data_IF_321967027892
#
_entry.id   IF_321967027892
#
_cell.length_a   1.000
_cell.length_b   1.000
_cell.length_c   1.000
_cell.angle_alpha   90.00
_cell.angle_beta   90.00
_cell.angle_gamma   90.00
#
_symmetry.space_group_name_H-M   'P 1'
#
loop_
_entity.id
_entity.type
_entity.pdbx_description
1 polymer ?
#
# COMPACT_ATOMS: atom_id res chain seq x y z
N UNK A 1 -5.68 21.54 8.93
CA UNK A 1 -5.73 21.16 7.84
C UNK A 1 -5.45 19.78 7.97
N UNK A 2 -5.65 18.98 6.65
CA UNK A 2 -6.11 17.48 6.70
C UNK A 2 -4.82 17.12 6.06
N UNK A 3 -3.89 16.39 6.33
CA UNK A 3 -2.48 15.55 6.15
C UNK A 3 -3.20 14.96 4.82
N UNK A 4 -2.39 15.15 3.41
CA UNK A 4 -2.63 14.74 2.47
C UNK A 4 -1.41 13.50 1.57
N UNK A 5 -1.71 12.89 1.04
CA UNK A 5 -0.68 11.70 0.59
C UNK A 5 -1.28 12.00 -0.74
N UNK A 6 0.09 12.01 -2.06
CA UNK A 6 0.35 12.01 -2.81
C UNK A 6 0.80 10.81 -3.53
N UNK A 7 0.22 10.18 -5.50
CA UNK A 7 0.87 9.21 -5.96
C UNK A 7 0.32 9.48 -7.53
N UNK A 8 1.62 8.99 -8.23
CA UNK A 8 1.30 8.86 -9.39
C UNK A 8 0.66 7.49 -10.32
N UNK A 9 -0.94 7.42 -10.11
CA UNK A 9 -1.66 5.82 -10.60
C UNK A 9 -1.67 5.44 -11.77
N UNK A 10 -1.79 4.64 -12.21
CA UNK A 10 -2.36 4.49 -13.79
C UNK A 10 -4.11 4.55 -13.44
N UNK A 11 -4.84 4.97 -14.54
CA UNK A 11 -6.04 4.50 -14.40
C UNK A 11 -7.13 3.74 -14.63
N UNK A 12 -8.18 3.45 -14.86
CA UNK A 12 -8.89 2.66 -15.04
C UNK A 12 -10.28 2.94 -14.25
N UNK A 13 -11.10 2.94 -15.33
CA UNK A 13 -12.91 3.48 -14.96
C UNK A 13 -13.00 4.57 -14.34
N UNK A 14 -12.48 5.82 -14.09
CA UNK A 14 -12.27 6.99 -13.73
C UNK A 14 -11.37 6.74 -11.79
N UNK A 15 -11.19 5.62 -12.22
CA UNK A 15 -10.16 5.10 -10.59
C UNK A 15 -8.81 5.16 -10.83
N UNK A 16 -7.96 4.99 -9.50
CA UNK A 16 -6.99 4.38 -9.54
C UNK A 16 -7.13 2.69 -9.98
N UNK A 17 -6.45 2.24 -11.12
CA UNK A 17 -6.29 1.19 -11.41
C UNK A 17 -5.15 0.45 -9.76
N UNK A 18 -6.17 -0.95 -9.52
CA UNK A 18 -5.73 -2.07 -8.50
C UNK A 18 -4.72 -2.75 -8.40
N UNK A 19 -3.62 -3.64 -8.68
CA UNK A 19 -2.99 -3.96 -8.74
C UNK A 19 -1.28 -4.01 -8.70
N UNK A 20 -0.66 -5.47 -8.66
CA UNK A 20 0.54 -5.25 -8.30
C UNK A 20 1.90 -4.56 -9.19
N UNK A 21 1.71 -3.36 -9.14
CA UNK A 21 3.09 -2.71 -9.69
C UNK A 21 2.77 -1.51 -9.49
N UNK A 22 4.53 -0.77 -9.88
CA UNK A 22 4.45 0.41 -9.13
C UNK A 22 3.83 1.48 -9.41
N UNK A 23 2.42 1.61 -10.66
CA UNK A 23 2.20 2.21 -11.47
C UNK A 23 0.91 2.04 -10.91
N UNK A 24 0.42 1.28 -9.86
CA UNK A 24 -1.20 0.78 -9.57
C UNK A 24 -1.12 1.28 -8.08
N UNK A 25 -2.46 1.13 -7.54
CA UNK A 25 -2.91 1.45 -6.26
C UNK A 25 -2.57 -0.37 -5.76
N UNK A 26 -1.48 -0.42 -5.31
CA UNK A 26 -1.15 -1.71 -4.85
C UNK A 26 0.71 -1.95 -4.62
N UNK A 27 0.97 -3.45 -4.25
CA UNK A 27 2.34 -3.51 -3.87
C UNK A 27 3.16 -4.55 -4.82
N UNK A 28 4.31 -4.67 -4.87
CA UNK A 28 4.72 -5.74 -5.67
C UNK A 28 5.94 -6.42 -4.20
N UNK A 29 5.06 -7.47 -4.63
CA UNK A 29 5.94 -8.62 -3.06
C UNK A 29 7.37 -8.69 -3.74
N UNK A 30 7.97 -8.71 -2.91
CA UNK A 30 9.42 -8.91 -3.05
C UNK A 30 10.35 -7.57 -3.18
N UNK A 31 9.36 -6.82 -3.30
CA UNK A 31 10.18 -4.94 -4.09
C UNK A 31 9.50 -4.31 -2.73
N UNK A 32 8.51 -4.16 -3.01
CA UNK A 32 7.80 -2.82 -2.17
C UNK A 32 7.07 -3.33 -0.93
N UNK A 33 7.42 -4.85 -0.41
CA UNK A 33 6.64 -5.34 0.38
C UNK A 33 7.39 -6.54 0.75
N UNK A 34 8.22 -7.25 1.97
CA UNK A 34 8.96 -8.51 2.13
C UNK A 34 7.41 -9.36 2.27
N UNK A 35 7.57 -10.56 1.73
CA UNK A 35 6.77 -11.98 1.80
C UNK A 35 7.18 -12.87 2.13
N UNK A 36 6.78 -13.73 3.14
CA UNK A 36 7.21 -15.38 3.36
C UNK A 36 5.99 -16.16 3.42
N UNK A 37 6.55 -17.23 3.07
CA UNK A 37 5.45 -18.66 2.97
C UNK A 37 5.09 -18.81 4.54
N UNK A 38 4.03 -19.12 5.25
CA UNK A 38 3.70 -19.69 6.45
C UNK A 38 2.84 -20.25 6.78
N UNK A 39 3.31 -21.15 7.78
CA UNK A 39 1.86 -22.44 7.64
C UNK A 39 0.27 -21.47 8.00
N UNK A 40 -0.60 -22.13 7.70
CA UNK A 40 -2.31 -21.56 7.80
C UNK A 40 -2.14 -21.43 9.07
N UNK A 41 -2.10 -22.28 9.66
CA UNK A 41 -2.47 -22.46 11.48
C UNK A 41 -1.46 -21.19 12.17
N UNK A 42 -0.82 -20.32 11.76
CA UNK A 42 0.03 -19.53 12.63
C UNK A 42 -1.24 -18.25 12.18
N UNK A 43 -2.58 -18.08 11.21
CA UNK A 43 -3.31 -16.63 11.22
C UNK A 43 -4.31 -17.02 11.53
N UNK A 44 -4.85 -16.22 12.09
CA UNK A 44 -6.70 -15.76 12.47
C UNK A 44 -7.44 -15.97 11.56
N UNK A 45 -8.41 -16.23 11.98
CA UNK A 45 -9.36 -16.28 11.16
C UNK A 45 -9.84 -14.89 10.39
N UNK A 46 -9.24 -13.70 10.70
CA UNK A 46 -8.79 -12.72 10.03
C UNK A 46 -7.74 -12.66 9.04
N UNK A 47 -7.11 -13.33 9.01
CA UNK A 47 -5.54 -13.78 8.47
C UNK A 47 -4.23 -13.01 9.17
N UNK A 48 -4.35 -12.65 9.83
CA UNK A 48 -3.65 -11.84 11.17
C UNK A 48 -2.81 -12.77 11.71
N UNK A 49 -1.54 -12.58 11.80
CA UNK A 49 -0.28 -13.16 12.77
C UNK A 49 -0.42 -13.43 14.12
N UNK A 50 -1.29 -14.87 14.38
CA UNK A 50 -0.84 -15.17 15.50
C UNK A 50 -0.35 -14.79 16.65
N UNK A 51 -0.39 -14.66 18.07
CA UNK A 51 1.04 -15.02 19.08
C UNK A 51 1.37 -16.22 18.95
N UNK A 52 3.10 -16.37 19.08
CA UNK A 52 3.31 -17.20 18.83
C UNK A 52 2.85 -18.41 19.52
N UNK A 53 2.34 -18.35 21.11
CA UNK A 53 1.50 -19.59 21.54
C UNK A 53 0.52 -20.03 21.30
N UNK A 54 0.17 -19.52 20.17
CA UNK A 54 -1.36 -20.13 19.34
C UNK A 54 -1.07 -20.28 18.22
N UNK A 55 0.47 -20.29 17.67
CA UNK A 55 0.08 -20.88 16.54
C UNK A 55 0.76 -22.61 16.52
N UNK A 56 -0.34 -23.21 15.61
CA UNK A 56 0.38 -24.48 15.49
C UNK A 56 0.31 -25.16 14.21
N UNK A 57 0.94 -26.41 14.04
CA UNK A 57 1.29 -26.52 12.67
C UNK A 57 0.22 -27.15 11.69
N UNK A 58 0.59 -26.53 10.61
CA UNK A 58 -0.43 -26.55 9.32
C UNK A 58 0.74 -27.28 7.78
N UNK A 59 -0.01 -28.10 7.61
CA UNK A 59 0.39 -28.54 6.09
C UNK A 59 0.24 -27.27 4.77
N UNK A 60 -0.59 -27.04 5.16
CA UNK A 60 -0.98 -25.88 4.23
C UNK A 60 -0.49 -24.59 4.25
N UNK A 61 0.30 -23.82 3.40
CA UNK A 61 1.01 -22.91 3.66
C UNK A 61 0.57 -21.74 2.91
N UNK A 62 0.90 -20.46 3.15
CA UNK A 62 0.18 -19.29 2.83
C UNK A 62 0.77 -18.12 2.73
N UNK A 63 1.14 -17.49 1.82
CA UNK A 63 1.68 -16.15 1.53
C UNK A 63 1.51 -14.85 2.43
N UNK A 64 1.82 -14.25 3.35
CA UNK A 64 2.16 -12.97 4.02
C UNK A 64 3.06 -12.23 3.89
N UNK A 65 2.50 -11.28 4.08
CA UNK A 65 3.34 -9.78 4.37
C UNK A 65 3.95 -9.30 5.37
N UNK A 66 5.66 -9.30 6.04
CA UNK A 66 5.50 -9.15 7.19
C UNK A 66 5.73 -7.60 6.93
N UNK A 67 5.04 -7.18 8.31
CA UNK A 67 5.37 -6.29 8.76
C UNK A 67 6.37 -5.63 9.27
N UNK A 68 7.24 -5.14 8.37
CA UNK A 68 8.15 -4.11 8.69
C UNK A 68 8.33 -2.82 8.52
N UNK A 69 9.45 -2.02 7.52
CA UNK A 69 9.28 -1.07 7.50
C UNK A 69 8.64 -0.34 5.62
N UNK A 70 8.83 -1.60 5.35
CA UNK A 70 8.31 -1.03 3.52
C UNK A 70 6.45 -1.48 3.41
N UNK A 71 6.44 -0.70 2.04
CA UNK A 71 4.61 -0.66 1.92
C UNK A 71 4.67 -0.26 0.56
N UNK A 72 3.29 0.69 0.10
CA UNK A 72 2.76 1.12 -0.76
C UNK A 72 3.55 2.41 -0.27
N UNK A 73 4.53 3.43 -1.15
CA UNK A 73 5.06 4.71 -1.64
C UNK A 73 4.00 5.67 -1.77
N UNK A 74 3.83 6.88 -1.25
CA UNK A 74 3.17 7.65 -1.74
C UNK A 74 4.36 9.05 -1.14
N UNK A 75 3.86 10.34 -0.83
CA UNK A 75 4.70 11.70 -1.28
C UNK A 75 4.02 12.43 -0.04
N UNK A 76 4.55 13.57 0.39
CA UNK A 76 4.06 14.29 1.52
C UNK A 76 3.01 15.53 0.54
N UNK A 77 3.74 15.53 -0.95
CA UNK A 77 3.23 16.66 -1.65
C UNK A 77 3.66 16.69 -3.21
N UNK A 78 2.89 16.95 -3.97
CA UNK A 78 3.12 16.96 -5.70
C UNK A 78 4.62 17.11 -5.85
N UNK A 79 5.05 17.96 -5.32
CA UNK A 79 6.56 18.75 -5.43
C UNK A 79 8.04 17.40 -4.57
N UNK A 80 7.02 16.71 -3.58
CA UNK A 80 8.40 15.42 -2.99
C UNK A 80 8.16 14.37 -4.22
N UNK A 81 7.20 14.09 -4.94
CA UNK A 81 6.95 12.98 -5.93
C UNK A 81 8.22 13.33 -7.23
N UNK A 82 9.42 11.81 -7.30
CA UNK A 82 10.05 11.44 -8.00
C UNK A 82 9.50 12.08 -10.03
N UNK A 83 10.36 12.64 -10.29
CA UNK A 83 10.16 13.09 -11.79
C UNK A 83 9.18 12.27 -12.50
N UNK A 84 9.82 11.49 -12.54
CA UNK A 84 8.85 9.81 -13.58
C UNK A 84 7.81 9.26 -12.76
N UNK A 85 7.27 9.72 -11.84
CA UNK A 85 5.88 9.69 -11.16
C UNK A 85 4.70 10.89 -10.93
N UNK A 86 5.56 12.34 -11.74
CA UNK A 86 4.97 13.36 -11.65
C UNK A 86 4.54 13.68 -13.06
N UNK A 87 2.82 14.17 -13.26
CA UNK A 87 2.88 14.14 -14.49
C UNK A 87 3.23 15.57 -15.35
N UNK A 88 3.22 15.59 -16.62
CA UNK A 88 3.70 17.35 -16.93
C UNK A 88 3.11 18.37 -16.43
N UNK A 89 1.81 18.52 -16.36
CA UNK A 89 1.37 19.42 -15.67
C UNK A 89 2.02 20.20 -14.53
N UNK A 90 1.76 18.87 -13.94
CA UNK A 90 2.97 19.37 -12.36
C UNK A 90 4.92 19.18 -12.49
N UNK A 91 4.86 19.83 -13.64
CA UNK A 91 6.59 19.55 -14.36
C UNK A 91 7.48 18.11 -14.27
N UNK A 92 6.83 17.03 -14.39
CA UNK A 92 7.08 15.79 -14.42
C UNK A 92 7.52 15.03 -15.84
N UNK A 93 7.55 13.98 -16.04
CA UNK A 93 8.33 13.46 -16.94
C UNK A 93 7.16 11.95 -16.83
N UNK A 94 6.32 11.41 -15.85
CA UNK A 94 5.25 10.38 -15.55
C UNK A 94 3.98 10.34 -16.40
N UNK A 95 3.61 9.47 -17.05
CA UNK A 95 2.52 9.58 -18.21
C UNK A 95 0.39 9.08 -17.34
N UNK A 96 1.09 9.15 -15.88
CA UNK A 96 -0.10 8.75 -15.32
C UNK A 96 -0.28 10.42 -14.34
N UNK A 97 -1.85 9.86 -14.06
CA UNK A 97 -2.58 11.18 -13.58
C UNK A 97 -2.20 10.88 -11.80
N UNK A 98 -2.11 12.06 -11.73
CA UNK A 98 -1.92 12.22 -9.85
C UNK A 98 -3.21 12.10 -9.06
N UNK A 99 -3.08 11.63 -8.31
CA UNK A 99 -3.80 10.84 -7.12
C UNK A 99 -3.90 11.01 -5.66
N UNK A 100 -4.41 11.96 -4.86
CA UNK A 100 -4.07 12.24 -3.17
C UNK A 100 -5.26 11.52 -2.25
N UNK A 101 -4.95 11.20 -1.79
CA UNK A 101 -5.58 11.16 -0.36
C UNK A 101 -5.60 11.43 0.83
N UNK A 102 -6.89 11.50 1.14
CA UNK A 102 -6.30 12.02 3.24
C UNK A 102 -6.43 10.65 4.13
N UNK A 103 -4.91 11.33 4.97
CA UNK A 103 -4.65 10.33 5.87
C UNK A 103 -5.74 9.74 6.98
N UNK A 104 -6.79 10.62 7.04
CA UNK A 104 -8.14 9.74 7.97
C UNK A 104 -8.39 8.44 7.30
N UNK A 105 -8.35 8.29 5.82
CA UNK A 105 -8.63 7.34 4.98
C UNK A 105 -7.67 6.12 5.14
N UNK A 106 -6.51 5.99 5.43
CA UNK A 106 -5.63 4.57 5.48
C UNK A 106 -5.84 4.84 7.10
N UNK A 107 -6.65 3.53 7.09
CA UNK A 107 -7.66 2.80 8.67
C UNK A 107 -7.68 1.06 8.32
N UNK A 108 -7.74 0.95 9.22
CA UNK A 108 -8.41 -0.59 9.14
C UNK A 108 -6.69 -1.29 9.32
N UNK A 109 -7.01 -1.94 8.56
CA UNK A 109 -5.76 -2.77 8.27
C UNK A 109 -4.34 -2.17 7.58
N UNK A 110 -4.21 -0.50 7.24
CA UNK A 110 -3.43 -0.17 7.11
C UNK A 110 -2.63 1.26 7.91
N UNK A 111 -1.34 1.58 8.22
CA UNK A 111 -1.15 2.69 8.12
C UNK A 111 -0.28 3.64 7.88
N UNK A 112 -0.03 4.71 7.59
CA UNK A 112 0.95 5.82 7.26
C UNK A 112 1.92 6.14 8.00
N UNK A 113 3.40 5.51 7.64
CA UNK A 113 4.63 5.97 8.15
C UNK A 113 5.42 6.57 7.38
N UNK A 114 5.29 7.92 8.17
CA UNK A 114 6.39 8.92 7.33
C UNK A 114 7.28 8.60 7.07
N UNK A 115 8.69 7.83 6.72
CA UNK A 115 9.70 7.59 6.59
C UNK A 115 11.13 8.31 6.12
N UNK A 116 10.37 9.77 5.41
CA UNK A 116 11.28 10.72 5.32
C UNK A 116 10.63 12.11 5.13
N UNK A 117 11.48 13.42 4.76
CA UNK A 117 10.99 14.68 4.42
C UNK A 117 9.85 14.78 3.51
N UNK A 118 9.71 13.65 2.58
CA UNK A 118 8.86 13.94 0.89
C UNK A 118 7.91 12.53 1.03
N UNK A 119 8.39 11.88 1.87
CA UNK A 119 8.59 9.75 1.41
C UNK A 119 7.19 9.18 2.70
N UNK A 120 6.18 8.90 2.31
CA UNK A 120 5.19 8.20 3.45
C UNK A 120 5.48 6.76 2.77
N UNK A 121 4.91 5.68 3.39
CA UNK A 121 4.90 4.16 3.17
C UNK A 121 3.37 3.94 4.11
N UNK A 122 2.72 3.41 3.36
CA UNK A 122 1.76 3.34 3.79
C UNK A 122 1.78 1.70 4.06
N UNK A 123 1.79 1.16 5.06
CA UNK A 123 1.97 -0.29 5.96
C UNK A 123 1.16 -1.02 5.65
N UNK A 124 1.38 -2.59 5.96
CA UNK A 124 0.30 -3.48 6.91
C UNK A 124 0.56 -2.87 8.36
N UNK A 125 -0.65 -2.85 8.97
CA UNK A 125 -0.69 -2.77 10.73
C UNK A 125 0.43 -4.21 11.16
N UNK A 126 0.13 -5.07 11.14
CA UNK A 126 0.82 -6.13 11.43
C UNK A 126 0.91 -7.43 10.57
N UNK A 127 2.10 -8.52 10.64
CA UNK A 127 1.94 -9.32 9.42
C UNK A 127 1.05 -9.78 9.43
N UNK A 128 0.58 -10.40 8.39
CA UNK A 128 -1.09 -10.95 7.90
C UNK A 128 -0.62 -10.99 6.54
N UNK A 129 -2.05 -11.86 6.27
CA UNK A 129 -1.92 -12.23 4.90
C UNK A 129 -1.77 -11.49 3.55
N UNK A 130 -1.78 -12.03 2.22
CA UNK A 130 -0.77 -11.05 1.36
C UNK A 130 -2.09 -10.68 0.90
N UNK A 131 -2.76 -10.80 0.63
CA UNK A 131 -4.50 -10.94 -0.51
C UNK A 131 -5.06 -9.96 0.74
N UNK A 132 -4.85 -10.04 1.89
CA UNK A 132 -5.48 -9.22 3.41
C UNK A 132 -4.97 -7.38 2.88
N UNK A 133 -3.69 -7.63 3.25
CA UNK A 133 -3.12 -6.09 2.63
C UNK A 133 -3.39 -5.37 1.13
N UNK A 134 -3.40 -6.47 0.06
CA UNK A 134 -4.14 -6.08 -1.33
C UNK A 134 -5.35 -5.38 -1.28
N UNK A 135 -5.96 -6.24 -0.58
CA UNK A 135 -7.34 -5.96 -0.48
C UNK A 135 -7.81 -4.34 0.53
N UNK A 136 -6.75 -4.21 1.67
CA UNK A 136 -7.07 -3.08 2.27
C UNK A 136 -6.58 -1.67 1.22
N UNK A 137 -5.42 -2.38 0.67
CA UNK A 137 -5.28 -1.04 -0.27
C UNK A 137 -6.19 -1.02 -1.28
N UNK A 138 -6.65 -2.04 -2.18
CA UNK A 138 -7.71 -1.59 -2.86
C UNK A 138 -9.43 -0.87 -2.55
N UNK A 139 -9.57 -1.21 -1.32
CA UNK A 139 -10.46 -0.41 -0.41
C UNK A 139 -10.90 0.66 -0.09
N UNK A 140 -8.98 0.84 -0.44
CA UNK A 140 -9.14 2.49 -0.67
C UNK A 140 -9.14 3.24 -1.68
N UNK A 141 -9.92 2.67 -2.47
CA UNK A 141 -9.43 3.17 -4.38
C UNK A 141 -10.93 4.46 -4.20
N UNK A 142 -11.73 4.22 -3.55
CA UNK A 142 -12.52 5.06 -3.47
C UNK A 142 -12.81 6.64 -3.10
N UNK A 143 -11.27 6.52 -1.83
CA UNK A 143 -11.15 7.64 -1.12
C UNK A 143 -9.83 8.60 -1.83
N UNK A 144 -9.43 8.06 -3.35
CA UNK A 144 -8.40 8.55 -4.15
C UNK A 144 -8.98 9.77 -5.34
N UNK A 145 -8.55 10.92 -4.75
CA UNK A 145 -9.02 11.98 -5.83
C UNK A 145 -7.88 12.57 -6.46
N UNK A 146 -8.49 12.61 -7.81
CA UNK A 146 -7.51 13.09 -9.02
C UNK A 146 -7.57 14.02 -9.02
N UNK A 147 -6.01 14.90 -9.27
CA UNK A 147 -5.50 16.47 -8.95
C UNK A 147 -5.15 16.91 -10.15
N UNK A 148 -5.12 15.85 -11.24
CA UNK A 148 -4.80 16.41 -12.84
C UNK A 148 -4.43 15.63 -13.62
#
# INVERSE_FOLDING_TARGET
MAKLYYRGMAEENGKPKVGRSARLLGIRPGIDIDVEQMPKGWLDDWGYLKPETERNSSEERVTVVIRNTKGMSASLSIEGLPMFRKSPTFGGTGKDPLWQIDDSKITGALEAIQDSATHVSILPITTMLLNKYEAALANTQNDWEKVG
#
